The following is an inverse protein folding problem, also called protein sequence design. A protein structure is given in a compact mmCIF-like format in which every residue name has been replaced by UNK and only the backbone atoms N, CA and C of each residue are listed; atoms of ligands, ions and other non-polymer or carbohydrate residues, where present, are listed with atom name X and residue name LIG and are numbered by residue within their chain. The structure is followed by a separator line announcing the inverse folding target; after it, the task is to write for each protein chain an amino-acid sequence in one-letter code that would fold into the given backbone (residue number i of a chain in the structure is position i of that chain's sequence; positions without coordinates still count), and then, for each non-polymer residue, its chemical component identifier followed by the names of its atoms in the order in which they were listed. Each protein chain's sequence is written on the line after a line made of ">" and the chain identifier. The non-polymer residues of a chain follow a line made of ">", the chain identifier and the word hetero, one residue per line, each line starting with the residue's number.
data_IF_660254399570
#
_entry.id   IF_660254399570
#
_cell.length_a   1.000
_cell.length_b   1.000
_cell.length_c   1.000
_cell.angle_alpha   90.00
_cell.angle_beta   90.00
_cell.angle_gamma   90.00
#
_symmetry.space_group_name_H-M   'P 1'
#
loop_
_entity.id
_entity.type
_entity.pdbx_description
1 polymer ?
#
# COMPACT_ATOMS: atom_id res chain seq x y z
N UNK A 1 11.88 -6.22 -4.12
CA UNK A 1 11.66 -5.16 -3.47
C UNK A 1 12.27 -5.11 -2.00
N UNK A 2 12.06 -3.87 -1.35
CA UNK A 2 12.51 -3.96 0.02
C UNK A 2 11.02 -4.20 0.77
N UNK A 3 11.15 -4.31 1.96
CA UNK A 3 10.16 -3.65 2.63
C UNK A 3 10.49 -3.51 4.69
N UNK A 4 10.11 -2.27 4.76
CA UNK A 4 9.75 -1.33 5.79
C UNK A 4 8.78 -1.32 6.59
N UNK A 5 8.57 -1.86 7.76
CA UNK A 5 7.48 -1.75 8.83
C UNK A 5 7.63 -0.58 9.38
N UNK A 6 6.59 0.34 9.75
CA UNK A 6 6.87 1.40 10.63
C UNK A 6 5.79 1.12 12.25
N UNK A 7 5.07 -0.01 12.14
CA UNK A 7 4.41 -0.47 12.81
C UNK A 7 4.19 -1.99 13.36
N UNK A 8 4.07 -2.48 14.35
CA UNK A 8 3.67 -4.13 14.24
C UNK A 8 4.82 -5.25 13.39
N UNK A 9 4.89 -6.82 14.03
CA UNK A 9 4.75 -7.50 13.42
C UNK A 9 4.33 -8.35 12.83
N UNK A 10 3.20 -8.15 11.99
CA UNK A 10 2.06 -9.03 11.55
C UNK A 10 2.57 -9.28 9.90
N UNK A 11 1.92 -10.37 9.42
CA UNK A 11 2.14 -10.98 8.39
C UNK A 11 1.58 -10.20 7.75
N UNK A 12 1.89 -10.27 6.43
CA UNK A 12 1.21 -9.47 5.01
C UNK A 12 0.47 -10.12 4.86
N UNK A 13 -1.20 -9.98 4.60
CA UNK A 13 -2.02 -10.86 3.72
C UNK A 13 -1.06 -11.98 2.51
N UNK A 14 -1.81 -13.00 3.04
CA UNK A 14 -1.44 -14.12 1.74
C UNK A 14 0.45 -14.32 1.50
N UNK A 15 0.82 -13.74 2.92
CA UNK A 15 2.60 -13.90 2.71
C UNK A 15 3.38 -13.22 2.37
N UNK A 16 4.57 -12.87 2.57
CA UNK A 16 5.45 -11.90 1.70
C UNK A 16 5.96 -12.20 0.63
N UNK A 17 5.89 -13.89 0.47
CA UNK A 17 5.88 -14.35 -1.38
C UNK A 17 4.88 -13.52 -2.45
N UNK A 18 3.63 -13.69 -1.57
CA UNK A 18 2.83 -13.16 -2.82
C UNK A 18 2.83 -11.91 -2.92
N UNK A 19 3.43 -10.76 -2.73
CA UNK A 19 4.11 -9.19 -2.53
C UNK A 19 4.94 -9.45 -3.30
N UNK A 20 6.06 -10.12 -2.87
CA UNK A 20 7.01 -10.00 -4.15
C UNK A 20 6.58 -10.75 -5.26
N UNK A 21 5.97 -11.75 -5.82
CA UNK A 21 5.67 -11.91 -7.02
C UNK A 21 4.92 -11.10 -7.71
N UNK A 22 4.18 -10.28 -6.72
CA UNK A 22 3.17 -9.09 -7.60
C UNK A 22 4.19 -8.22 -8.10
N UNK A 23 5.19 -7.89 -7.09
CA UNK A 23 6.08 -6.80 -7.56
C UNK A 23 7.02 -7.26 -8.43
N UNK A 24 7.67 -8.21 -8.48
CA UNK A 24 8.03 -9.05 -9.69
C UNK A 24 7.58 -8.95 -11.39
N UNK A 25 6.07 -9.14 -11.32
CA UNK A 25 5.44 -9.58 -12.10
C UNK A 25 5.40 -8.06 -13.13
N UNK A 26 5.11 -7.05 -12.26
CA UNK A 26 4.88 -5.28 -12.10
C UNK A 26 6.53 -5.00 -12.68
N UNK A 27 7.81 -5.25 -12.45
CA UNK A 27 8.89 -5.09 -12.62
C UNK A 27 9.29 -3.83 -11.48
N UNK A 28 8.39 -3.76 -10.15
CA UNK A 28 8.91 -3.17 -9.09
C UNK A 28 9.88 -3.61 -8.29
N UNK A 29 10.90 -2.96 -8.29
CA UNK A 29 12.46 -3.18 -7.62
C UNK A 29 12.45 -2.20 -6.12
N UNK A 30 11.56 -0.81 -5.85
CA UNK A 30 12.03 -0.75 -5.22
C UNK A 30 10.92 -0.87 -3.56
N UNK A 31 10.50 0.00 -2.73
CA UNK A 31 10.76 0.15 -1.37
C UNK A 31 8.92 -0.42 -0.74
N UNK A 32 8.58 -1.17 -0.45
CA UNK A 32 7.08 -1.44 0.16
C UNK A 32 7.36 -0.77 1.82
N UNK A 33 6.66 0.24 1.93
CA UNK A 33 6.31 1.11 3.00
C UNK A 33 5.28 0.37 3.56
N UNK A 34 5.01 -0.53 4.45
CA UNK A 34 4.22 -0.73 5.62
C UNK A 34 3.96 -0.21 6.95
N UNK A 35 2.50 0.78 6.72
CA UNK A 35 2.21 1.39 8.00
C UNK A 35 1.06 0.54 9.10
N UNK A 36 1.05 0.60 10.29
CA UNK A 36 0.13 0.03 10.73
C UNK A 36 -0.99 0.95 11.33
N UNK A 37 -2.31 0.40 10.99
CA UNK A 37 -3.14 1.26 12.37
C UNK A 37 -4.15 0.67 12.71
N UNK A 38 -4.31 1.07 13.93
CA UNK A 38 -5.43 0.51 15.19
C UNK A 38 -6.88 1.28 15.42
N UNK A 39 -7.14 1.37 16.45
CA UNK A 39 -8.37 1.96 16.71
C UNK A 39 -8.40 3.71 16.05
N UNK A 40 -9.98 3.97 15.42
CA UNK A 40 -9.82 4.68 14.83
C UNK A 40 -9.25 4.61 13.36
N UNK A 41 -8.77 3.99 12.88
CA UNK A 41 -8.90 3.82 11.50
C UNK A 41 -7.32 4.30 10.99
N UNK A 42 -6.87 4.45 9.84
CA UNK A 42 -5.73 5.38 9.00
C UNK A 42 -5.46 6.53 9.88
N UNK A 43 -4.13 6.70 10.31
CA UNK A 43 -3.51 7.36 11.09
C UNK A 43 -3.71 9.28 10.66
N UNK A 44 -5.21 10.08 10.26
CA UNK A 44 -5.29 10.83 10.15
C UNK A 44 -4.65 12.05 10.20
N UNK A 45 -3.70 11.73 11.28
CA UNK A 45 -3.08 13.24 11.87
C UNK A 45 -1.42 12.95 11.64
N UNK A 46 -0.91 11.91 11.86
CA UNK A 46 0.14 12.16 10.92
C UNK A 46 0.60 12.57 9.36
N UNK A 47 -0.58 11.56 8.87
CA UNK A 47 -0.61 11.30 7.51
C UNK A 47 -0.88 12.67 6.82
N UNK A 48 -2.47 13.10 7.18
CA UNK A 48 -3.01 14.67 7.19
C UNK A 48 -2.30 15.51 7.26
N UNK A 49 -1.24 15.68 8.34
CA UNK A 49 -0.16 16.48 8.09
C UNK A 49 1.22 16.09 7.37
N UNK A 50 1.55 15.00 6.69
CA UNK A 50 2.33 15.18 5.80
C UNK A 50 2.18 14.73 4.03
N UNK A 51 0.48 14.71 4.09
CA UNK A 51 -0.47 14.88 2.71
C UNK A 51 -0.35 16.85 2.50
N UNK A 52 -0.76 17.36 3.73
CA UNK A 52 -0.98 18.52 3.47
C UNK A 52 0.30 19.61 3.30
N UNK A 53 1.73 19.23 4.14
CA UNK A 53 2.95 19.72 3.82
C UNK A 53 3.65 18.75 2.88
N UNK A 54 2.88 17.84 2.01
CA UNK A 54 3.93 17.32 0.71
C UNK A 54 5.06 16.23 1.49
N UNK A 55 5.39 16.35 3.15
CA UNK A 55 6.36 15.43 3.31
C UNK A 55 6.27 14.71 4.18
N UNK A 56 6.61 13.27 4.27
CA UNK A 56 6.86 12.67 5.27
C UNK A 56 8.22 12.01 6.08
N UNK A 57 8.53 12.40 7.05
CA UNK A 57 10.20 11.63 7.43
C UNK A 57 10.98 12.04 7.09
N UNK A 58 11.57 13.49 6.49
CA UNK A 58 12.26 14.75 5.53
C UNK A 58 12.04 13.98 3.69
N UNK A 59 10.78 12.99 3.30
CA UNK A 59 10.89 12.70 2.13
C UNK A 59 9.74 13.59 1.85
N UNK A 60 9.64 14.06 0.37
CA UNK A 60 8.57 14.41 -0.43
C UNK A 60 7.52 13.46 -0.93
N UNK A 61 5.94 13.65 -0.01
CA UNK A 61 5.07 12.66 -0.37
C UNK A 61 4.30 13.46 -2.22
N UNK A 62 4.86 12.68 -2.94
CA UNK A 62 3.82 12.81 -4.06
C UNK A 62 2.88 11.77 -3.83
N UNK A 63 1.89 12.37 -4.43
CA UNK A 63 0.70 10.93 -4.74
C UNK A 63 1.23 9.38 -4.96
N UNK A 64 2.13 9.94 -5.94
CA UNK A 64 2.77 8.42 -6.46
C UNK A 64 4.54 9.28 -6.48
N UNK A 65 5.22 8.06 -5.42
CA UNK A 65 6.80 7.74 -5.14
C UNK A 65 7.61 7.00 -6.11
N UNK A 66 8.49 7.06 -7.52
CA UNK A 66 8.43 6.41 -8.47
C UNK A 66 9.68 5.32 -7.10
N UNK A 67 9.18 4.05 -7.21
CA UNK A 67 10.56 3.38 -6.06
C UNK A 67 9.97 3.00 -4.51
N UNK A 68 8.95 3.71 -4.22
CA UNK A 68 7.81 4.01 -2.72
C UNK A 68 6.70 3.36 -3.39
N UNK A 69 5.90 2.31 -2.52
CA UNK A 69 4.94 2.14 -2.87
C UNK A 69 4.12 1.68 -0.84
N UNK A 70 3.32 2.57 -0.75
CA UNK A 70 2.80 2.29 0.79
C UNK A 70 1.66 2.11 1.23
N UNK A 71 1.42 1.30 2.50
CA UNK A 71 0.59 0.37 2.20
C UNK A 71 -0.46 -0.05 3.59
N UNK A 72 -1.21 -0.07 3.99
CA UNK A 72 -1.61 0.32 5.72
C UNK A 72 -2.14 -1.61 5.36
N UNK A 73 -2.18 -1.82 6.70
CA UNK A 73 -2.39 -3.26 7.76
C UNK A 73 -2.87 -2.57 9.26
N UNK A 74 -4.12 -3.53 9.72
CA UNK A 74 -4.41 -3.59 11.18
C UNK A 74 -2.89 -3.58 11.06
N UNK A 75 -2.56 -3.50 12.80
CA UNK A 75 -1.70 -3.48 13.62
C UNK A 75 -1.92 -3.58 15.07
N UNK A 76 -1.51 -5.11 15.81
CA UNK A 76 -2.19 -4.93 17.08
C UNK A 76 -1.34 -4.46 18.12
N UNK A 77 -0.40 -3.78 17.87
CA UNK A 77 0.55 -2.87 19.23
C UNK A 77 -0.46 -1.58 19.27
N UNK A 78 -1.32 -1.39 18.60
CA UNK A 78 -2.11 -0.11 18.60
C UNK A 78 -3.56 -0.63 18.70
N UNK A 79 -3.78 -1.57 19.80
CA UNK A 79 -5.21 -2.34 19.34
C UNK A 79 -5.58 -2.65 21.33
N UNK A 80 -5.45 -1.82 21.85
CA UNK A 80 -6.06 -2.02 23.00
C UNK A 80 -7.40 -1.93 22.73
N UNK A 81 -7.94 -1.41 22.04
CA UNK A 81 -9.75 -1.33 21.91
C UNK A 81 -9.66 -2.18 20.09
N UNK A 82 -9.53 -3.23 20.24
CA UNK A 82 -9.89 -3.84 18.35
C UNK A 82 -11.21 -3.86 18.15
N UNK A 83 -11.94 -2.92 17.62
CA UNK A 83 -13.58 -3.29 17.13
C UNK A 83 -13.20 -3.86 15.92
N UNK A 84 -13.85 -5.28 15.41
CA UNK A 84 -13.59 -6.09 14.62
C UNK A 84 -14.77 -5.62 13.06
N UNK A 85 -15.40 -4.81 13.69
CA UNK A 85 -16.76 -4.31 13.25
C UNK A 85 -16.44 -2.94 12.37
N UNK A 86 -15.45 -1.91 12.70
CA UNK A 86 -14.87 -0.61 12.33
C UNK A 86 -13.44 -1.33 11.27
N UNK A 87 -12.90 -2.34 11.44
CA UNK A 87 -11.98 -2.74 10.51
C UNK A 87 -12.79 -3.70 9.45
N UNK A 88 -13.90 -3.97 10.13
CA UNK A 88 -15.30 -4.27 8.35
C UNK A 88 -15.36 -3.83 7.72
N UNK A 89 -15.65 -1.85 8.21
CA UNK A 89 -16.24 -1.03 7.42
C UNK A 89 -15.43 -0.39 6.88
N UNK A 90 -13.73 -0.09 7.11
CA UNK A 90 -12.71 0.51 6.42
C UNK A 90 -11.73 -0.41 5.81
N UNK A 91 -12.06 -1.67 5.53
CA UNK A 91 -11.54 -2.57 4.68
C UNK A 91 -10.97 -1.95 3.50
N UNK A 92 -10.20 -1.49 2.95
CA UNK A 92 -9.50 -1.41 1.61
C UNK A 92 -8.15 -2.75 2.00
N UNK A 93 -8.48 -3.99 0.89
CA UNK A 93 -7.79 -4.85 0.76
C UNK A 93 -6.37 -4.66 0.60
N UNK A 94 -5.24 -5.10 1.14
CA UNK A 94 -4.03 -3.91 1.61
C UNK A 94 -3.21 -4.53 -0.28
N UNK A 95 -4.02 -5.93 -0.40
CA UNK A 95 -3.38 -7.19 -1.61
C UNK A 95 -3.92 -5.79 -2.40
N UNK A 96 -4.97 -5.44 -2.70
CA UNK A 96 -5.57 -4.68 -3.80
C UNK A 96 -4.64 -3.42 -3.77
N UNK A 97 -4.42 -2.70 -2.88
CA UNK A 97 -4.01 -1.17 -2.93
C UNK A 97 -2.46 -1.32 -3.00
N UNK A 98 -2.11 -2.23 -2.90
CA UNK A 98 -0.55 -2.99 -3.27
C UNK A 98 -0.20 -2.98 -4.99
N UNK A 99 -1.61 -3.86 -5.34
CA UNK A 99 -1.26 -3.85 -6.81
C UNK A 99 -1.80 -2.86 -7.63
N UNK A 100 -3.07 -1.98 -7.11
CA UNK A 100 -3.69 -0.59 -7.66
C UNK A 100 -2.32 -0.02 -7.63
N UNK A 101 -0.76 0.37 -6.79
CA UNK A 101 0.02 1.23 -6.82
C UNK A 101 0.94 0.80 -7.94
N UNK A 102 1.01 -0.85 -7.97
CA UNK A 102 1.89 -1.23 -9.03
C UNK A 102 1.26 -1.15 -10.70
N UNK A 103 -0.03 -0.92 -11.19
CA UNK A 103 -0.35 -0.25 -11.80
C UNK A 103 -0.23 1.52 -12.46
N UNK A 104 -0.12 2.43 -11.15
CA UNK A 104 0.83 3.62 -11.37
C UNK A 104 2.37 3.36 -11.36
N UNK A 105 2.59 2.69 -10.85
CA UNK A 105 4.35 2.26 -11.34
C UNK A 105 4.78 1.59 -12.80
N UNK A 106 3.65 0.90 -13.61
CA UNK A 106 4.24 0.35 -14.24
C UNK A 106 3.43 1.92 -15.24
N UNK A 107 2.61 2.21 -15.06
CA UNK A 107 2.18 3.26 -16.45
C UNK A 107 3.68 4.14 -16.17
N UNK A 108 4.26 4.72 -14.89
CA UNK A 108 4.98 5.43 -14.85
C UNK A 108 6.68 4.95 -15.11
N UNK A 109 6.86 4.08 -15.72
CA UNK A 109 8.14 3.46 -16.46
C UNK A 109 7.26 3.39 -17.39
N UNK A 110 6.74 3.10 -18.40
CA UNK A 110 6.32 3.61 -19.28
C UNK A 110 5.86 4.47 -20.44
N UNK A 111 5.87 5.35 -19.58
CA UNK A 111 4.93 6.55 -19.70
C UNK A 111 5.49 7.98 -18.95
N UNK A 112 6.01 8.00 -18.16
CA UNK A 112 6.42 8.86 -17.11
C UNK A 112 5.29 9.82 -16.76
N UNK A 113 3.89 9.09 -16.82
CA UNK A 113 2.69 9.35 -16.26
C UNK A 113 2.16 8.18 -15.15
N UNK A 114 1.70 8.51 -14.09
CA UNK A 114 1.06 7.77 -13.55
C UNK A 114 -0.24 8.54 -12.85
N UNK A 115 -1.52 9.36 -13.27
CA UNK A 115 -2.10 9.85 -12.77
C UNK A 115 -3.24 8.89 -13.37
N UNK A 116 -3.74 8.36 -14.08
CA UNK A 116 -4.57 7.74 -14.70
C UNK A 116 -5.42 6.25 -13.73
N UNK A 117 -5.94 6.78 -12.79
CA UNK A 117 -6.72 6.07 -11.87
C UNK A 117 -7.22 4.54 -12.42
N UNK A 118 -7.95 4.79 -13.62
CA UNK A 118 -8.61 3.53 -13.82
C UNK A 118 -7.89 2.87 -14.74
N UNK A 119 -6.29 3.30 -15.68
CA UNK A 119 -5.25 2.00 -16.00
C UNK A 119 -4.92 1.39 -14.78
N UNK A 120 -4.42 2.11 -13.67
CA UNK A 120 -3.98 1.91 -12.11
C UNK A 120 -4.84 0.48 -11.87
N UNK A 121 -5.77 0.73 -11.76
CA UNK A 121 -7.40 -0.17 -11.09
C UNK A 121 -7.56 -1.25 -12.00
N UNK A 122 -7.46 -0.95 -13.29
CA UNK A 122 -7.55 -2.16 -14.21
C UNK A 122 -6.08 -3.39 -13.98
N UNK A 123 -5.00 -2.70 -14.18
CA UNK A 123 -4.12 -3.33 -13.67
C UNK A 123 -3.57 -4.22 -12.88
N UNK A 124 -4.13 -3.26 -11.32
CA UNK A 124 -4.26 -3.97 -10.49
C UNK A 124 -5.21 -5.32 -10.31
N UNK A 125 -6.13 -5.21 -10.74
CA UNK A 125 -7.66 -5.99 -10.87
C UNK A 125 -6.96 -7.76 -11.59
N UNK A 126 -6.06 -7.36 -12.84
CA UNK A 126 -5.71 -8.62 -13.98
C UNK A 126 -4.48 -8.87 -13.21
N UNK A 127 -3.74 -8.09 -12.40
CA UNK A 127 -2.52 -8.94 -11.52
C UNK A 127 -2.97 -9.76 -10.75
N UNK A 128 -3.77 -9.31 -9.39
CA UNK A 128 -4.38 -10.26 -8.53
C UNK A 128 -5.36 -11.36 -8.91
N UNK A 129 -5.94 -11.30 -10.39
CA UNK A 129 -6.35 -12.50 -11.49
C UNK A 129 -5.41 -13.60 -11.39
N UNK A 130 -4.28 -13.14 -12.25
CA UNK A 130 -3.19 -13.40 -12.58
C UNK A 130 -2.50 -14.52 -11.76
N UNK A 131 -2.50 -14.44 -10.13
CA UNK A 131 -2.18 -14.53 -9.04
C UNK A 131 -3.05 -15.36 -8.31
N UNK A 132 -4.13 -15.79 -8.74
CA UNK A 132 -5.47 -16.24 -7.80
C UNK A 132 -5.85 -15.74 -6.70
N UNK A 133 -5.36 -14.56 -6.42
CA UNK A 133 -5.94 -13.68 -5.38
C UNK A 133 -7.63 -13.35 -5.64
N UNK A 134 -8.44 -13.14 -4.89
CA UNK A 134 -9.64 -13.58 -5.29
C UNK A 134 -10.04 -11.99 -4.11
#
# INVERSE_FOLDING_TARGET
>A
MRVLRFCGRERLPGGLRLWQRLARRAGFRGTLAVYGYGVGGRPGGAQRKAERTGVQYGMPLADYEPGLIRVWLPCTCQAADFDVDQLAEHHEDPVASFAHELGHHVQYARRRTYFNEAVAERYGRLLLREYAVR
#
